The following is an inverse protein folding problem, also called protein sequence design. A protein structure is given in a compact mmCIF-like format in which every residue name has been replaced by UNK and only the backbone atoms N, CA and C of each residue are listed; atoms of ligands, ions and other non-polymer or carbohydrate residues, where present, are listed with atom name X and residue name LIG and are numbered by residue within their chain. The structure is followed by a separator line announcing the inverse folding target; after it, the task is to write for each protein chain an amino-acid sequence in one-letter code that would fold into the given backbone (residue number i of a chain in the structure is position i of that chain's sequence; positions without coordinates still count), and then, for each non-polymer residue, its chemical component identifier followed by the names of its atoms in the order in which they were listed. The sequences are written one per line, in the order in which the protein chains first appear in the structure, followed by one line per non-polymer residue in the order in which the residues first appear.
data_IF_378791062392
#
_entry.id   IF_378791062392
#
_cell.length_a   1.000
_cell.length_b   1.000
_cell.length_c   1.000
_cell.angle_alpha   90.00
_cell.angle_beta   90.00
_cell.angle_gamma   90.00
#
_symmetry.space_group_name_H-M   'P 1'
#
loop_
_entity.id
_entity.type
_entity.pdbx_description
1 polymer ?
#
# COMPACT_ATOMS: atom_id res chain seq x y z
N UNK A 1 79.02 22.86 2.94
CA UNK A 1 78.50 22.15 3.68
C UNK A 1 76.96 22.55 3.55
N UNK A 2 76.63 21.81 2.37
CA UNK A 2 74.85 22.03 2.42
C UNK A 2 74.05 20.91 2.33
N UNK A 3 72.99 21.07 3.43
CA UNK A 3 72.00 20.73 3.35
C UNK A 3 70.83 20.29 3.02
N UNK A 4 70.47 19.25 2.07
CA UNK A 4 69.02 19.03 1.01
C UNK A 4 68.07 18.95 2.53
N UNK A 5 67.06 19.55 2.39
CA UNK A 5 65.84 18.91 2.75
C UNK A 5 65.08 19.10 1.71
N UNK A 6 64.70 17.53 2.03
CA UNK A 6 63.52 16.74 0.84
C UNK A 6 62.20 17.05 1.67
N UNK A 7 61.00 17.20 0.38
CA UNK A 7 59.93 17.90 1.02
C UNK A 7 59.48 16.78 0.77
N UNK A 8 58.63 16.06 1.79
CA UNK A 8 57.65 14.57 1.23
C UNK A 8 56.19 15.56 1.23
N UNK A 9 55.49 15.19 0.41
CA UNK A 9 54.52 15.98 -0.30
C UNK A 9 53.60 14.57 0.11
N UNK A 10 52.14 14.60 0.62
CA UNK A 10 51.86 13.95 0.71
C UNK A 10 50.28 13.91 0.06
N UNK A 11 50.85 13.14 -0.57
CA UNK A 11 48.86 12.82 -1.33
C UNK A 11 47.92 12.21 -0.72
N UNK A 12 46.66 13.52 -0.43
CA UNK A 12 45.64 12.58 0.04
C UNK A 12 44.86 12.37 -0.89
N UNK A 13 44.47 11.14 -0.83
CA UNK A 13 43.84 10.48 -1.52
C UNK A 13 42.46 10.44 -0.83
N UNK A 14 41.55 11.11 -1.65
CA UNK A 14 40.33 11.17 -1.68
C UNK A 14 39.30 9.84 -2.19
N UNK A 15 39.04 8.86 -1.10
CA UNK A 15 38.28 8.15 -1.48
C UNK A 15 36.81 8.88 -1.29
N UNK A 16 36.43 8.76 -2.74
CA UNK A 16 34.86 9.13 -2.67
C UNK A 16 34.19 8.17 -2.46
N UNK A 17 33.76 8.01 -1.25
CA UNK A 17 32.56 7.02 -1.20
C UNK A 17 31.13 7.24 -2.35
N UNK A 18 31.24 6.66 -3.04
CA UNK A 18 29.98 6.40 -3.89
C UNK A 18 28.83 5.46 -3.11
N UNK A 19 28.14 6.26 -2.25
CA UNK A 19 27.04 5.61 -1.57
C UNK A 19 26.26 5.12 -3.00
N UNK A 20 26.17 3.94 -3.95
CA UNK A 20 25.33 2.88 -4.19
C UNK A 20 24.16 3.35 -3.34
N UNK A 21 23.32 4.05 -3.76
CA UNK A 21 21.82 4.15 -3.21
C UNK A 21 21.01 2.93 -3.93
N UNK A 22 20.87 1.65 -3.04
CA UNK A 22 20.01 0.79 -3.37
C UNK A 22 18.88 1.34 -3.63
N UNK A 23 18.12 1.20 -4.77
CA UNK A 23 16.75 1.55 -4.92
C UNK A 23 16.05 0.31 -4.62
N UNK A 24 15.35 0.40 -2.97
CA UNK A 24 14.33 -0.42 -2.46
C UNK A 24 13.32 -0.51 -3.52
N UNK A 25 13.09 -2.06 -4.29
CA UNK A 25 11.52 -1.85 -4.91
C UNK A 25 10.95 -2.92 -4.46
N UNK A 26 10.22 -1.73 -3.57
CA UNK A 26 8.89 -2.35 -3.05
C UNK A 26 7.48 -2.77 -3.86
N UNK A 27 7.25 -4.28 -4.11
CA UNK A 27 5.55 -4.93 -4.31
C UNK A 27 4.73 -4.12 -3.81
N UNK A 28 3.85 -3.56 -4.75
CA UNK A 28 1.87 -3.36 -4.19
C UNK A 28 1.09 -4.72 -4.67
N UNK A 29 1.01 -5.02 -3.45
CA UNK A 29 -0.22 -6.13 -4.27
C UNK A 29 -1.58 -5.86 -3.47
N UNK A 30 -2.57 -6.04 -4.40
CA UNK A 30 -4.21 -6.41 -3.69
C UNK A 30 -4.76 -7.84 -3.52
N UNK A 31 -4.85 -7.70 -2.43
CA UNK A 31 -5.51 -9.01 -1.80
C UNK A 31 -7.24 -8.51 -2.11
N UNK A 32 -7.70 -9.90 -2.52
CA UNK A 32 -9.66 -9.58 -2.83
C UNK A 32 -9.94 -11.11 -2.05
N UNK A 33 -10.76 -10.47 -1.58
CA UNK A 33 -11.56 -11.36 -0.51
C UNK A 33 -13.03 -11.75 -0.69
N UNK A 34 -13.96 -12.81 -1.28
CA UNK A 34 -15.97 -12.82 -1.42
C UNK A 34 -15.78 -12.45 -0.07
N UNK A 35 -16.62 -11.88 0.45
CA UNK A 35 -17.61 -11.88 1.70
C UNK A 35 -18.88 -12.16 0.94
N UNK A 36 -19.13 -13.29 2.10
CA UNK A 36 -20.35 -13.98 2.04
C UNK A 36 -21.50 -12.78 3.25
N UNK A 37 -22.46 -12.78 2.38
CA UNK A 37 -23.42 -12.03 3.00
C UNK A 37 -23.88 -12.77 3.88
N UNK A 38 -24.03 -12.56 5.46
CA UNK A 38 -24.54 -12.85 6.41
C UNK A 38 -25.98 -12.44 6.52
N UNK A 39 -26.84 -13.35 6.47
CA UNK A 39 -28.22 -13.19 6.83
C UNK A 39 -29.34 -12.34 5.58
N UNK A 40 -30.28 -11.29 6.05
CA UNK A 40 -31.46 -10.89 5.29
C UNK A 40 -30.43 -9.84 4.28
N UNK A 41 -29.48 -9.48 4.47
CA UNK A 41 -28.43 -8.60 3.63
C UNK A 41 -28.25 -9.75 2.24
N UNK A 42 -27.98 -10.67 2.17
CA UNK A 42 -27.58 -11.48 1.26
C UNK A 42 -29.03 -11.56 -0.05
N UNK A 43 -30.29 -11.49 0.38
CA UNK A 43 -31.32 -11.54 -0.18
C UNK A 43 -31.30 -10.22 -1.35
N UNK A 44 -31.16 -8.78 -0.73
CA UNK A 44 -30.97 -7.77 -1.38
C UNK A 44 -29.81 -7.93 -2.47
N UNK A 45 -28.75 -8.29 -1.71
CA UNK A 45 -27.56 -7.98 -2.49
C UNK A 45 -27.75 -9.29 -3.79
N UNK A 46 -27.70 -10.35 -3.75
CA UNK A 46 -28.21 -11.38 -4.62
C UNK A 46 -29.10 -10.61 -6.05
N UNK A 47 -30.40 -9.68 -5.51
CA UNK A 47 -30.77 -9.20 -6.13
C UNK A 47 -30.86 -7.96 -7.45
N UNK A 48 -29.32 -7.30 -7.11
CA UNK A 48 -28.55 -6.61 -8.04
C UNK A 48 -27.38 -7.33 -8.41
N UNK A 49 -27.13 -8.86 -8.65
CA UNK A 49 -26.20 -9.50 -9.05
C UNK A 49 -24.83 -8.70 -8.56
N UNK A 50 -24.21 -8.24 -7.61
CA UNK A 50 -23.60 -8.20 -7.23
C UNK A 50 -22.97 -9.08 -5.86
N UNK A 51 -21.53 -9.44 -6.38
CA UNK A 51 -21.09 -9.80 -4.94
C UNK A 51 -20.22 -8.83 -4.36
N UNK A 52 -20.33 -8.60 -2.96
CA UNK A 52 -19.31 -8.40 -2.42
C UNK A 52 -17.92 -8.65 -2.41
N UNK A 53 -17.30 -7.67 -3.15
CA UNK A 53 -15.99 -7.81 -2.29
C UNK A 53 -14.69 -6.94 -1.26
N UNK A 54 -14.26 -7.13 -0.74
CA UNK A 54 -13.55 -6.60 0.29
C UNK A 54 -11.81 -6.76 -0.52
N UNK A 55 -11.10 -5.86 -0.39
CA UNK A 55 -9.63 -5.54 -1.12
C UNK A 55 -8.73 -4.83 0.36
N UNK A 56 -7.61 -5.94 0.32
CA UNK A 56 -6.76 -4.93 1.49
C UNK A 56 -5.52 -4.92 0.54
N UNK A 57 -4.59 -3.82 0.44
CA UNK A 57 -3.14 -3.59 -0.16
C UNK A 57 -2.01 -4.22 0.65
N UNK A 58 -1.18 -5.10 0.01
CA UNK A 58 0.15 -5.83 1.11
C UNK A 58 1.34 -4.56 0.63
N UNK A 59 2.00 -4.26 2.02
CA UNK A 59 2.78 -3.35 1.31
C UNK A 59 3.76 -4.06 2.90
N UNK A 60 5.21 -4.52 2.44
CA UNK A 60 6.17 -5.24 2.85
C UNK A 60 5.54 -6.15 4.18
N UNK A 61 5.19 -6.58 3.72
CA UNK A 61 4.61 -7.74 4.38
C UNK A 61 3.24 -7.39 5.46
N UNK A 62 2.45 -5.91 5.33
CA UNK A 62 1.32 -5.93 6.12
C UNK A 62 0.33 -5.52 4.78
N UNK A 63 -0.78 -6.08 5.36
CA UNK A 63 -1.96 -5.72 4.46
C UNK A 63 -3.18 -4.73 5.52
N UNK A 64 -2.84 -3.39 4.40
CA UNK A 64 -3.74 -2.16 5.00
C UNK A 64 -5.27 -2.54 4.33
N UNK A 65 -5.92 -2.04 5.15
CA UNK A 65 -7.78 -2.31 4.34
C UNK A 65 -8.18 -0.99 5.50
N UNK A 66 -9.17 -0.78 4.77
CA UNK A 66 -10.39 0.10 5.20
C UNK A 66 -11.39 -0.61 5.81
N UNK A 67 -11.96 0.14 7.11
CA UNK A 67 -13.35 -0.66 7.78
C UNK A 67 -14.03 0.74 8.63
N UNK A 68 -15.19 -0.05 8.48
CA UNK A 68 -16.06 1.44 9.24
C UNK A 68 -16.39 1.46 10.32
N UNK A 69 -16.69 2.01 11.56
CA UNK A 69 -16.81 1.57 12.68
C UNK A 69 -17.32 3.28 13.20
N UNK A 70 -18.25 3.04 14.49
CA UNK A 70 -18.84 4.08 15.05
C UNK A 70 -17.94 5.66 15.78
N UNK A 71 -16.73 5.33 15.99
CA UNK A 71 -15.91 6.36 17.00
C UNK A 71 -15.41 7.29 16.03
N UNK A 72 -15.71 8.49 16.43
CA UNK A 72 -15.56 10.12 15.43
C UNK A 72 -14.45 10.37 15.86
N UNK A 73 -13.20 10.65 15.20
CA UNK A 73 -11.81 10.87 15.31
C UNK A 73 -10.66 9.79 15.12
N UNK A 74 -11.49 8.22 15.13
CA UNK A 74 -10.32 7.44 14.87
C UNK A 74 -10.56 6.96 13.75
N UNK A 75 -9.05 6.10 12.85
CA UNK A 75 -9.10 6.20 11.48
C UNK A 75 -9.66 4.52 11.36
N UNK A 76 -10.46 4.64 10.08
CA UNK A 76 -10.91 3.14 9.60
C UNK A 76 -9.80 2.44 9.04
N UNK A 77 -8.91 2.67 8.63
CA UNK A 77 -7.33 2.26 8.21
C UNK A 77 -6.61 1.80 9.32
N UNK A 78 -6.65 0.04 8.93
CA UNK A 78 -5.66 -0.90 9.76
C UNK A 78 -4.76 -2.01 9.44
N UNK A 79 -4.00 -2.62 9.75
CA UNK A 79 -3.57 -3.37 9.28
C UNK A 79 -3.45 -4.91 9.70
N UNK A 80 -3.25 -6.20 8.69
CA UNK A 80 -3.03 -7.54 9.29
C UNK A 80 -2.35 -8.46 8.74
N UNK A 81 -2.10 -9.12 9.34
CA UNK A 81 -1.01 -10.41 8.62
C UNK A 81 -2.00 -10.47 6.81
N UNK A 82 -1.27 -10.34 6.19
CA UNK A 82 -1.68 -10.78 4.47
C UNK A 82 -2.28 -11.69 4.34
N UNK A 83 -3.64 -12.28 4.06
CA UNK A 83 -4.46 -12.83 3.47
C UNK A 83 -5.30 -14.01 4.51
N UNK A 84 -5.31 -12.90 5.99
CA UNK A 84 -5.94 -13.05 6.99
C UNK A 84 -7.58 -12.69 6.55
N UNK A 85 -8.05 -13.92 6.62
CA UNK A 85 -9.65 -13.67 6.07
C UNK A 85 -10.33 -13.17 6.70
N UNK A 86 -11.00 -12.39 6.88
CA UNK A 86 -12.27 -11.35 7.54
C UNK A 86 -13.48 -12.57 8.06
N UNK A 87 -14.16 -12.02 9.16
CA UNK A 87 -15.49 -12.88 9.08
C UNK A 87 -16.29 -12.89 7.71
N UNK A 88 -16.75 -13.98 7.81
CA UNK A 88 -17.35 -14.17 6.73
C UNK A 88 -16.92 -13.97 5.21
N UNK A 89 -15.58 -13.75 5.26
CA UNK A 89 -14.90 -13.67 4.37
C UNK A 89 -13.95 -14.55 3.89
N UNK A 90 -13.48 -14.80 2.49
CA UNK A 90 -12.88 -15.84 1.60
C UNK A 90 -11.85 -15.56 0.73
N UNK A 91 -10.71 -15.57 0.78
CA UNK A 91 -9.47 -15.25 0.01
C UNK A 91 -9.89 -15.99 -1.48
N UNK A 92 -9.48 -14.79 -2.57
CA UNK A 92 -10.21 -14.94 -3.72
C UNK A 92 -8.53 -14.83 -4.28
N UNK A 93 -8.39 -14.15 -4.42
CA UNK A 93 -6.90 -13.90 -5.29
C UNK A 93 -5.80 -12.21 -4.96
N UNK A 94 -4.76 -12.51 -5.34
CA UNK A 94 -3.96 -11.44 -4.92
C UNK A 94 -3.82 -11.11 -6.59
N UNK A 95 -3.54 -9.91 -6.60
CA UNK A 95 -3.20 -8.91 -8.15
C UNK A 95 -2.22 -7.79 -8.05
N UNK A 96 -1.05 -8.45 -8.45
CA UNK A 96 0.12 -7.20 -8.38
C UNK A 96 0.07 -5.83 -9.47
N UNK A 97 -0.23 -4.59 -8.65
CA UNK A 97 -0.67 -4.03 -9.18
C UNK A 97 0.57 -3.18 -9.78
N UNK A 98 2.19 -3.33 -9.61
CA UNK A 98 3.21 -2.74 -9.34
C UNK A 98 3.97 -2.60 -8.58
N UNK A 99 5.05 -1.31 -8.76
CA UNK A 99 6.02 -1.19 -7.73
C UNK A 99 6.29 0.06 -7.39
N UNK A 100 6.30 0.46 -5.85
CA UNK A 100 7.48 1.94 -5.62
C UNK A 100 8.77 1.63 -5.70
N UNK A 101 9.49 2.59 -5.75
CA UNK A 101 10.88 2.72 -5.54
C UNK A 101 11.34 3.96 -4.78
N UNK A 102 9.94 4.21 -3.68
CA UNK A 102 10.09 5.26 -2.49
C UNK A 102 10.45 4.43 -1.14
N UNK A 103 11.39 5.35 -0.58
CA UNK A 103 12.53 4.76 0.92
C UNK A 103 10.58 4.75 1.39
N UNK A 104 11.27 3.74 2.66
CA UNK A 104 10.11 3.52 3.23
C UNK A 104 9.14 4.53 4.46
N UNK A 105 10.02 6.13 4.75
CA UNK A 105 9.37 6.82 4.86
C UNK A 105 8.40 7.75 4.13
N UNK A 106 8.71 7.51 2.70
CA UNK A 106 7.88 7.77 2.17
C UNK A 106 6.48 7.21 2.12
N UNK A 107 6.99 5.84 1.96
CA UNK A 107 5.66 5.01 2.09
C UNK A 107 4.53 5.29 3.83
N UNK A 108 5.76 5.33 4.51
CA UNK A 108 5.11 5.43 6.08
C UNK A 108 3.89 6.80 5.58
N UNK A 109 4.34 7.96 5.04
CA UNK A 109 3.59 9.24 5.04
C UNK A 109 2.41 8.59 3.92
N UNK A 110 2.79 7.91 3.03
CA UNK A 110 1.07 7.97 2.25
C UNK A 110 0.33 7.12 3.47
N UNK A 111 0.43 6.39 4.26
CA UNK A 111 -0.12 5.58 4.77
C UNK A 111 -1.08 6.26 5.95
N UNK A 112 0.16 7.32 6.96
CA UNK A 112 -0.41 8.16 7.36
C UNK A 112 -1.45 9.12 7.18
N UNK A 113 -1.50 9.54 5.68
CA UNK A 113 -2.24 10.62 4.88
C UNK A 113 -3.49 9.75 4.81
N UNK A 114 -3.24 8.35 3.98
CA UNK A 114 -4.38 8.11 4.17
C UNK A 114 -5.61 7.52 5.24
N UNK A 115 -4.88 7.22 6.44
CA UNK A 115 -4.95 6.86 7.86
C UNK A 115 -6.10 8.03 8.27
N UNK A 116 -5.68 9.59 8.04
CA UNK A 116 -6.20 11.05 8.33
C UNK A 116 -7.50 10.95 7.17
N UNK A 117 -7.64 10.68 5.89
CA UNK A 117 -8.59 10.70 5.32
C UNK A 117 -9.80 9.96 5.54
N UNK A 118 -9.31 8.60 5.18
CA UNK A 118 -10.55 7.26 5.79
C UNK A 118 -10.91 7.32 7.44
N UNK A 119 -11.99 7.51 7.48
CA UNK A 119 -11.78 8.01 9.30
C UNK A 119 -13.03 6.96 9.10
N UNK A 120 -13.23 5.87 10.11
CA UNK A 120 -14.06 4.91 10.74
C UNK A 120 -15.57 5.35 10.34
N UNK A 121 -15.67 6.69 10.60
CA UNK A 121 -17.29 6.86 10.94
C UNK A 121 -17.77 7.35 9.28
N UNK A 122 -16.43 7.65 8.23
CA UNK A 122 -16.75 7.81 6.68
C UNK A 122 -17.16 6.76 5.96
N UNK A 123 -16.97 5.49 6.51
CA UNK A 123 -16.99 4.31 5.79
C UNK A 123 -18.56 4.32 4.83
N UNK A 124 -18.83 3.76 3.44
CA UNK A 124 -20.07 4.01 3.18
C UNK A 124 -20.03 2.57 2.27
N UNK A 125 -20.32 2.03 1.93
CA UNK A 125 -20.36 0.52 1.27
C UNK A 125 -20.58 0.79 -0.20
N UNK A 126 -21.58 1.82 -0.45
CA UNK A 126 -21.41 2.24 -2.32
C UNK A 126 -20.58 3.41 -2.70
N UNK A 127 -20.52 4.32 -2.18
CA UNK A 127 -19.17 5.48 -1.89
C UNK A 127 -17.93 5.76 -1.61
N UNK A 128 -17.93 4.38 -0.19
CA UNK A 128 -16.69 5.15 0.63
C UNK A 128 -16.24 3.69 1.26
N UNK A 129 -15.68 2.92 0.29
CA UNK A 129 -15.69 1.89 0.67
C UNK A 129 -13.91 0.85 0.73
N UNK A 130 -13.44 0.04 0.74
CA UNK A 130 -12.35 -0.88 0.66
C UNK A 130 -11.57 -0.37 -0.24
N UNK A 131 -12.82 -0.74 -1.13
CA UNK A 131 -11.68 -0.23 -2.60
C UNK A 131 -11.25 0.82 -3.26
N UNK A 132 -12.12 2.12 -2.40
CA UNK A 132 -12.28 3.22 -2.80
C UNK A 132 -10.33 3.63 -1.90
N UNK A 133 -10.13 2.75 -0.69
CA UNK A 133 -9.14 3.26 0.06
C UNK A 133 -8.00 2.30 -0.83
N UNK A 134 -7.88 1.12 -1.46
CA UNK A 134 -6.82 0.71 -1.79
C UNK A 134 -6.72 1.34 -3.50
N UNK A 135 -7.41 1.81 -3.76
CA UNK A 135 -7.16 2.36 -5.12
C UNK A 135 -6.19 3.36 -4.73
N UNK A 136 -6.93 4.57 -3.46
CA UNK A 136 -6.39 5.60 -3.59
C UNK A 136 -5.08 5.13 -3.19
N UNK A 137 -4.34 4.66 -2.23
CA UNK A 137 -2.99 3.44 -1.82
C UNK A 137 -2.57 3.61 -3.21
N UNK A 138 -3.24 2.63 -4.40
CA UNK A 138 -2.20 2.39 -5.40
C UNK A 138 -1.67 3.45 -6.06
N UNK A 139 -2.82 4.43 -6.69
CA UNK A 139 -2.22 5.85 -7.43
C UNK A 139 -0.95 6.40 -6.35
N UNK A 140 -1.27 6.54 -5.26
CA UNK A 140 -0.30 7.34 -4.30
C UNK A 140 1.34 6.61 -4.79
N UNK A 141 1.45 4.84 -4.41
CA UNK A 141 2.55 4.67 -4.56
C UNK A 141 2.58 4.01 -5.54
N UNK A 142 2.21 3.75 -6.41
CA UNK A 142 2.49 3.23 -8.25
C UNK A 142 2.69 4.69 -9.23
N UNK A 143 1.62 5.97 -8.64
CA UNK A 143 1.79 6.49 -9.75
C UNK A 143 0.58 6.18 -10.83
N UNK A 144 -0.36 4.78 -10.72
CA UNK A 144 -1.07 4.55 -11.85
C UNK A 144 -2.55 4.67 -10.70
N UNK A 145 -3.54 5.40 -11.45
CA UNK A 145 -4.39 4.72 -10.95
C UNK A 145 -5.14 3.70 -11.62
N UNK A 146 -5.07 2.71 -10.81
CA UNK A 146 -5.27 1.00 -11.74
C UNK A 146 -5.29 1.30 -13.30
N UNK A 147 -4.99 2.00 -13.87
CA UNK A 147 -4.68 1.81 -15.59
C UNK A 147 -4.60 -0.15 -16.18
N UNK A 148 -5.39 -0.61 -15.60
CA UNK A 148 -5.80 -1.95 -16.45
C UNK A 148 -6.07 -1.80 -17.78
N UNK A 149 -4.82 -1.31 -18.62
CA UNK A 149 -4.60 -1.49 -20.06
C UNK A 149 -5.19 -3.42 -20.18
N UNK A 150 -6.57 -3.56 -20.43
CA UNK A 150 -6.80 -4.80 -20.82
C UNK A 150 -6.27 -4.44 -22.55
N UNK A 151 -5.27 -5.21 -22.50
CA UNK A 151 -5.00 -5.34 -23.83
C UNK A 151 -5.58 -6.53 -24.41
N UNK A 152 -6.48 -6.36 -24.78
CA UNK A 152 -7.42 -7.34 -25.48
C UNK A 152 -7.37 -7.07 -26.88
N UNK A 153 -5.97 -7.19 -27.65
CA UNK A 153 -6.12 -7.14 -28.93
C UNK A 153 -5.84 -8.66 -29.44
#
# INVERSE_FOLDING_TARGET
MSSASSKKSSRISSSSHRSTLSLHKTEIVINVYDLLPAGKLSSILWSFGTSLLHSGIVINGREYAFGGHDKKGNTGVYWQTPRLEPPGGTFRCEIVQGFTFSPQAEIDAVIKEASLIFQGTSYNLLTRNCNHFTAYMCERLTGSAGQRKTQYG
#
